data_IF_219653121541
#
_entry.id   IF_219653121541
#
_cell.length_a   1.000
_cell.length_b   1.000
_cell.length_c   1.000
_cell.angle_alpha   90.00
_cell.angle_beta   90.00
_cell.angle_gamma   90.00
#
_symmetry.space_group_name_H-M   'P 1'
#
loop_
_entity.id
_entity.type
_entity.pdbx_description
1 polymer ?
#
# COMPACT_ATOMS: atom_id res chain seq x y z
N UNK A 1 -43.82 2.00 9.06
CA UNK A 1 -43.83 1.33 7.81
C UNK A 1 -43.55 2.47 6.80
N UNK A 2 -42.44 2.29 5.87
CA UNK A 2 -42.51 3.58 5.24
C UNK A 2 -42.18 2.87 3.69
N UNK A 3 -42.99 3.45 2.17
CA UNK A 3 -42.79 3.20 0.74
C UNK A 3 -41.49 3.55 0.75
N UNK A 4 -40.76 3.36 -0.16
CA UNK A 4 -39.26 3.23 -0.61
C UNK A 4 -39.13 2.65 -2.11
N UNK A 5 -38.66 3.89 -3.03
CA UNK A 5 -38.55 3.20 -4.25
C UNK A 5 -37.02 3.12 -4.61
N UNK A 6 -36.79 2.38 -5.22
CA UNK A 6 -35.32 1.92 -5.50
C UNK A 6 -35.08 1.33 -7.19
N UNK A 7 -34.00 1.47 -7.40
CA UNK A 7 -34.23 1.03 -8.92
C UNK A 7 -34.85 -0.69 -9.23
N UNK A 8 -34.48 -1.33 -8.26
CA UNK A 8 -35.07 -2.71 -8.23
C UNK A 8 -36.81 -3.06 -8.07
N UNK A 9 -37.13 -1.78 -7.69
CA UNK A 9 -38.95 -1.98 -7.23
C UNK A 9 -39.32 -0.20 -5.90
N UNK A 10 -40.45 -0.82 -5.86
CA UNK A 10 -40.63 -0.01 -4.48
C UNK A 10 -41.35 -1.20 -3.94
N UNK A 11 -40.93 -0.81 -2.32
CA UNK A 11 -41.19 -1.97 -1.64
C UNK A 11 -41.71 -1.02 -0.20
N UNK A 12 -42.33 -1.71 0.88
CA UNK A 12 -42.81 -1.29 1.99
C UNK A 12 -42.19 -1.76 2.82
N UNK A 13 -41.19 -0.85 3.83
CA UNK A 13 -40.09 -1.47 4.46
C UNK A 13 -40.58 -0.71 6.03
N UNK A 14 -39.47 -1.17 6.78
CA UNK A 14 -39.39 -0.36 8.10
C UNK A 14 -38.25 0.17 8.05
N UNK A 15 -38.40 1.71 8.72
CA UNK A 15 -37.18 2.28 8.62
C UNK A 15 -36.41 2.48 10.40
N UNK A 16 -35.29 2.12 9.98
CA UNK A 16 -34.80 2.55 11.15
C UNK A 16 -33.23 3.51 11.29
N UNK A 17 -33.97 4.82 11.90
CA UNK A 17 -33.03 5.50 12.34
C UNK A 17 -32.50 5.93 13.29
N UNK A 18 -31.09 6.93 13.05
CA UNK A 18 -30.20 7.31 14.56
C UNK A 18 -29.87 8.66 14.35
N UNK A 19 -29.89 9.38 14.72
CA UNK A 19 -28.89 10.78 14.55
C UNK A 19 -27.50 10.64 15.23
N UNK A 20 -26.80 11.27 13.87
CA UNK A 20 -25.00 10.63 14.49
C UNK A 20 -24.78 12.29 14.12
N UNK A 21 -23.54 12.84 14.42
CA UNK A 21 -22.80 14.18 14.63
C UNK A 21 -23.49 15.22 13.94
N UNK A 22 -24.68 15.00 14.08
CA UNK A 22 -25.98 16.31 13.61
C UNK A 22 -26.57 15.82 12.66
N UNK A 23 -26.36 14.79 11.58
CA UNK A 23 -27.38 14.18 10.68
C UNK A 23 -28.10 13.05 10.68
N UNK A 24 -29.33 12.65 9.94
CA UNK A 24 -30.15 11.40 10.40
C UNK A 24 -29.84 10.52 9.02
N UNK A 25 -29.09 9.42 9.68
CA UNK A 25 -28.49 8.24 9.36
C UNK A 25 -30.34 7.40 9.29
N UNK A 26 -30.39 6.57 8.02
CA UNK A 26 -31.20 5.85 7.86
C UNK A 26 -31.08 4.85 6.83
N UNK A 27 -31.94 3.62 7.55
CA UNK A 27 -31.75 2.31 6.79
C UNK A 27 -33.26 1.88 6.41
N UNK A 28 -33.63 1.23 5.86
CA UNK A 28 -34.95 0.82 5.25
C UNK A 28 -34.77 -0.68 4.40
N UNK A 29 -34.99 -1.48 5.51
CA UNK A 29 -35.04 -3.45 5.70
C UNK A 29 -36.34 -3.71 5.47
N UNK A 30 -36.38 -4.98 4.99
CA UNK A 30 -37.77 -5.18 4.38
C UNK A 30 -37.73 -6.69 5.30
N UNK A 31 -39.01 -7.31 5.52
CA UNK A 31 -38.96 -8.39 6.19
C UNK A 31 -38.56 -9.49 5.59
N UNK A 32 -37.79 -10.49 5.73
CA UNK A 32 -37.69 -11.94 5.38
C UNK A 32 -36.64 -11.34 4.27
N UNK A 33 -35.93 -10.40 4.34
CA UNK A 33 -34.73 -10.03 3.47
C UNK A 33 -33.51 -9.62 4.32
N UNK A 34 -32.25 -10.26 4.15
CA UNK A 34 -30.94 -10.20 4.80
C UNK A 34 -30.25 -9.08 4.69
N UNK A 35 -30.81 -8.05 3.64
CA UNK A 35 -29.99 -6.97 3.37
C UNK A 35 -30.59 -5.85 3.53
N UNK A 36 -30.35 -4.27 3.87
CA UNK A 36 -31.12 -2.81 3.40
C UNK A 36 -31.24 -3.13 1.84
N UNK A 37 -32.42 -2.57 1.73
CA UNK A 37 -33.27 -2.47 0.24
C UNK A 37 -32.23 -0.70 0.05
N UNK A 38 -32.41 -0.11 0.84
CA UNK A 38 -31.67 1.05 1.17
C UNK A 38 -30.46 1.57 2.65
N UNK A 39 -29.76 2.22 2.28
CA UNK A 39 -29.37 3.23 3.73
C UNK A 39 -28.21 3.74 3.04
N UNK A 40 -28.79 5.02 4.04
CA UNK A 40 -27.43 6.37 4.06
C UNK A 40 -27.45 6.35 5.49
N UNK A 41 -26.38 5.79 6.13
CA UNK A 41 -25.50 6.35 7.51
C UNK A 41 -23.96 7.55 7.25
N UNK A 42 -24.35 7.72 8.14
CA UNK A 42 -23.20 9.23 8.27
C UNK A 42 -22.30 8.13 9.89
N UNK A 43 -20.91 8.78 9.30
CA UNK A 43 -19.82 8.41 10.69
C UNK A 43 -20.12 9.17 11.65
N UNK A 44 -19.72 8.71 13.26
CA UNK A 44 -20.16 9.51 14.33
C UNK A 44 -18.95 10.64 14.07
N UNK A 45 -19.03 12.12 14.13
CA UNK A 45 -17.84 12.69 14.15
C UNK A 45 -18.06 13.64 15.61
N UNK A 46 -16.68 14.00 16.09
CA UNK A 46 -16.56 15.13 16.86
C UNK A 46 -16.98 16.67 16.54
N UNK A 47 -16.40 16.53 15.49
CA UNK A 47 -17.06 17.89 14.68
C UNK A 47 -16.97 18.06 13.21
N UNK A 48 -17.49 19.04 12.68
CA UNK A 48 -17.65 19.49 11.37
C UNK A 48 -19.08 18.28 10.06
N UNK A 49 -18.94 18.56 9.25
CA UNK A 49 -19.86 17.76 9.05
C UNK A 49 -19.89 16.04 8.62
N UNK A 50 -20.64 15.29 8.73
CA UNK A 50 -20.05 13.68 8.96
C UNK A 50 -20.06 13.15 7.97
N UNK A 51 -19.17 12.70 7.78
CA UNK A 51 -19.10 12.02 6.35
C UNK A 51 -19.98 10.77 5.84
N UNK A 52 -20.21 10.61 4.75
CA UNK A 52 -20.81 9.25 4.92
C UNK A 52 -20.09 7.81 4.99
N UNK A 53 -20.59 6.96 5.92
CA UNK A 53 -20.44 5.86 6.73
C UNK A 53 -20.70 4.51 5.78
N UNK A 54 -21.89 4.91 5.39
CA UNK A 54 -21.98 3.32 4.30
C UNK A 54 -23.70 4.25 3.34
N UNK A 55 -23.73 4.09 2.30
CA UNK A 55 -24.26 3.74 0.57
C UNK A 55 -24.84 2.63 0.53
N UNK A 56 -26.21 2.21 0.59
CA UNK A 56 -26.50 0.80 -0.31
C UNK A 56 -27.64 1.76 -0.89
N UNK A 57 -28.07 1.17 -2.08
CA UNK A 57 -29.79 1.01 -2.86
C UNK A 57 -29.56 -0.42 -3.70
N UNK A 58 -30.59 -0.87 -3.67
CA UNK A 58 -31.11 -2.33 -4.09
C UNK A 58 -30.76 -1.98 -5.63
N UNK A 59 -30.21 -2.30 -6.06
CA UNK A 59 -30.08 -2.17 -7.79
C UNK A 59 -31.02 -3.02 -8.66
N UNK A 60 -31.39 -4.38 -8.20
CA UNK A 60 -31.90 -5.41 -9.00
C UNK A 60 -31.99 -6.82 -8.28
N UNK A 61 -32.95 -7.40 -8.13
CA UNK A 61 -33.72 -8.35 -7.23
C UNK A 61 -34.81 -9.47 -8.04
N UNK A 62 -33.81 -10.59 -8.39
CA UNK A 62 -34.22 -11.54 -9.05
C UNK A 62 -34.65 -13.19 -7.87
N UNK A 63 -35.70 -13.55 -8.05
CA UNK A 63 -35.53 -14.93 -7.32
C UNK A 63 -34.95 -16.39 -8.67
N UNK A 64 -34.42 -16.90 -7.89
CA UNK A 64 -34.36 -18.57 -8.31
C UNK A 64 -33.41 -18.20 -9.55
N UNK A 65 -32.03 -17.56 -9.44
CA UNK A 65 -31.43 -17.29 -10.58
C UNK A 65 -30.57 -18.61 -10.69
N UNK A 66 -30.60 -18.82 -11.95
CA UNK A 66 -29.69 -20.11 -12.08
C UNK A 66 -28.20 -20.32 -12.90
N UNK A 67 -28.08 -18.64 -13.45
CA UNK A 67 -26.50 -18.65 -13.91
C UNK A 67 -26.57 -17.60 -12.98
N UNK A 68 -24.94 -17.31 -12.53
CA UNK A 68 -24.43 -16.46 -11.69
C UNK A 68 -24.20 -15.13 -12.42
N UNK A 69 -25.28 -14.19 -11.84
CA UNK A 69 -24.92 -13.11 -13.11
C UNK A 69 -23.89 -11.83 -12.38
N UNK A 70 -22.85 -12.13 -11.67
CA UNK A 70 -21.30 -11.65 -11.62
C UNK A 70 -20.04 -12.49 -12.05
N UNK A 71 -20.53 -13.55 -13.00
CA UNK A 71 -19.75 -14.48 -13.76
C UNK A 71 -18.64 -13.60 -14.73
N UNK A 72 -19.26 -12.52 -15.23
CA UNK A 72 -18.19 -11.49 -15.57
C UNK A 72 -17.30 -10.46 -14.83
N UNK A 73 -17.31 -10.34 -13.71
CA UNK A 73 -17.37 -9.27 -12.42
C UNK A 73 -16.22 -9.88 -12.03
N UNK A 74 -15.10 -9.59 -12.42
CA UNK A 74 -13.87 -9.69 -11.95
C UNK A 74 -14.03 -9.17 -11.04
N UNK A 75 -13.98 -9.75 -9.42
CA UNK A 75 -13.80 -9.16 -8.20
C UNK A 75 -12.48 -8.80 -8.00
N UNK A 76 -12.30 -7.55 -7.30
CA UNK A 76 -11.09 -6.19 -7.14
C UNK A 76 -10.55 -7.92 -5.68
N UNK A 77 -10.12 -8.52 -5.41
CA UNK A 77 -10.05 -9.57 -4.41
C UNK A 77 -8.38 -8.59 -3.71
N UNK A 78 -8.80 -8.02 -2.68
CA UNK A 78 -7.20 -7.83 -2.00
C UNK A 78 -6.36 -9.18 -2.02
N UNK A 79 -4.94 -8.98 -2.49
CA UNK A 79 -4.92 -10.63 -2.44
C UNK A 79 -5.20 -11.26 -1.39
N UNK A 80 -5.74 -12.88 -1.83
CA UNK A 80 -6.14 -13.85 -0.95
C UNK A 80 -5.05 -14.63 -0.19
N UNK A 81 -5.14 -14.17 1.66
CA UNK A 81 -4.22 -15.03 2.21
C UNK A 81 -4.62 -16.55 2.09
N UNK A 82 -2.68 -16.89 1.97
CA UNK A 82 -2.67 -18.32 1.67
C UNK A 82 -3.41 -19.07 3.04
N UNK A 83 -3.64 -20.45 1.73
CA UNK A 83 -4.77 -21.34 3.17
C UNK A 83 -3.79 -21.66 4.22
N UNK A 84 -3.84 -21.68 5.37
CA UNK A 84 -3.16 -22.64 6.34
C UNK A 84 -2.35 -21.37 7.34
N UNK A 85 -3.29 -19.96 7.15
CA UNK A 85 -2.64 -18.88 8.40
C UNK A 85 -3.29 -19.36 9.69
N UNK A 86 -2.54 -18.53 10.03
CA UNK A 86 -3.72 -18.87 12.04
C UNK A 86 -4.74 -17.49 12.15
N UNK A 87 -6.02 -18.13 12.23
CA UNK A 87 -6.55 -17.44 12.57
C UNK A 87 -7.29 -16.76 14.07
N UNK A 88 -6.71 -17.97 15.34
CA UNK A 88 -7.09 -17.08 16.52
C UNK A 88 -6.13 -16.41 16.29
N UNK A 89 -5.50 -15.49 16.97
CA UNK A 89 -4.31 -15.23 17.85
C UNK A 89 -4.49 -13.89 18.45
N UNK A 90 -3.88 -13.01 19.75
CA UNK A 90 -3.73 -12.38 20.34
C UNK A 90 -3.45 -10.85 19.50
N UNK A 91 -4.01 -9.73 20.04
CA UNK A 91 -4.01 -8.85 19.63
C UNK A 91 -2.65 -8.07 20.01
N UNK A 92 -1.44 -7.32 19.53
CA UNK A 92 -0.69 -6.63 19.96
C UNK A 92 -1.27 -5.01 20.13
N UNK A 93 -0.83 -4.37 21.20
CA UNK A 93 -1.64 -3.16 21.58
C UNK A 93 0.21 -1.81 21.51
N UNK A 94 -0.33 -1.55 20.87
CA UNK A 94 0.56 -0.10 20.67
C UNK A 94 0.37 1.15 20.85
N UNK A 95 0.74 1.93 22.23
CA UNK A 95 -0.16 3.07 22.16
C UNK A 95 0.89 4.05 22.34
N UNK A 96 1.25 4.96 21.57
CA UNK A 96 2.75 6.26 21.42
C UNK A 96 2.57 7.18 20.89
N UNK A 97 3.01 8.16 20.88
CA UNK A 97 3.13 9.46 20.28
C UNK A 97 3.08 9.09 19.05
N UNK A 98 3.43 10.16 17.76
CA UNK A 98 3.71 10.62 16.70
C UNK A 98 4.64 10.92 16.72
N UNK A 99 5.78 10.79 15.70
CA UNK A 99 7.18 11.51 15.58
C UNK A 99 6.92 12.90 16.09
N UNK A 100 6.61 14.12 15.73
CA UNK A 100 5.90 15.12 15.87
C UNK A 100 4.61 15.59 17.06
N UNK A 101 4.14 14.71 17.83
CA UNK A 101 3.64 14.45 18.54
C UNK A 101 2.70 15.53 18.55
N UNK A 102 1.52 14.84 17.36
CA UNK A 102 0.66 15.65 16.62
C UNK A 102 -0.66 14.74 17.02
N UNK A 103 -0.43 13.40 16.83
CA UNK A 103 -1.30 12.36 17.12
C UNK A 103 -0.97 11.24 18.93
N UNK A 104 -1.39 10.97 19.33
CA UNK A 104 -1.18 9.32 20.18
C UNK A 104 -2.57 8.37 19.42
N UNK A 105 -1.65 7.81 19.04
CA UNK A 105 -2.01 6.36 17.93
C UNK A 105 -2.37 5.44 19.34
N UNK A 106 -3.48 4.59 18.80
CA UNK A 106 -4.16 3.31 19.63
C UNK A 106 -3.63 2.63 18.09
N UNK A 107 -2.70 1.62 18.43
CA UNK A 107 -2.89 0.74 16.90
C UNK A 107 -3.04 -0.79 17.64
N UNK A 108 -3.79 -1.43 16.71
CA UNK A 108 -3.58 -2.81 17.69
C UNK A 108 -3.39 -3.63 16.54
N UNK A 109 -2.46 -4.32 16.21
CA UNK A 109 -1.86 -5.28 15.05
C UNK A 109 -2.26 -7.19 15.65
N UNK A 110 -2.92 -7.83 14.30
CA UNK A 110 -2.44 -9.05 14.80
C UNK A 110 -2.88 -10.06 13.49
N UNK A 111 -1.38 -11.29 13.60
CA UNK A 111 -1.30 -12.00 14.58
C UNK A 111 0.50 -11.20 15.17
N UNK A 112 0.74 -11.46 16.09
CA UNK A 112 2.02 -10.94 16.74
C UNK A 112 2.89 -10.98 16.15
N UNK A 113 3.46 -12.53 15.35
CA UNK A 113 4.32 -12.69 14.61
C UNK A 113 3.86 -13.13 13.60
N UNK A 114 3.41 -12.34 12.32
CA UNK A 114 2.70 -13.13 10.83
C UNK A 114 3.59 -13.54 9.66
N UNK A 115 3.39 -14.37 9.21
CA UNK A 115 3.86 -15.38 7.98
C UNK A 115 3.71 -14.34 6.61
N UNK A 116 5.22 -14.61 6.21
CA UNK A 116 4.79 -14.14 4.61
C UNK A 116 3.66 -15.12 3.81
N UNK A 117 2.68 -14.25 3.27
CA UNK A 117 1.55 -14.31 2.95
C UNK A 117 0.37 -14.23 3.39
N UNK A 118 0.56 -14.05 4.70
CA UNK A 118 -0.98 -13.87 5.69
C UNK A 118 -1.21 -12.53 5.68
N UNK A 119 -2.18 -12.52 6.48
CA UNK A 119 -2.66 -10.92 6.53
C UNK A 119 -2.79 -10.31 8.12
N UNK A 120 -2.02 -9.03 8.34
CA UNK A 120 -1.95 -8.35 9.46
C UNK A 120 -3.20 -7.68 9.50
N UNK A 121 -4.09 -8.30 10.71
CA UNK A 121 -5.40 -7.35 11.16
C UNK A 121 -4.89 -6.01 11.63
N UNK A 122 -5.46 -4.68 11.39
CA UNK A 122 -4.95 -3.60 11.71
C UNK A 122 -6.13 -3.04 12.77
N UNK A 123 -5.87 -2.62 13.91
CA UNK A 123 -6.91 -1.38 14.65
C UNK A 123 -6.31 0.04 15.06
N UNK A 124 -6.92 1.26 14.19
CA UNK A 124 -5.62 2.22 13.90
C UNK A 124 -7.16 3.02 14.60
N UNK A 125 -6.26 3.86 15.34
CA UNK A 125 -6.97 4.83 16.32
C UNK A 125 -5.98 6.37 16.36
N UNK A 126 -6.35 7.26 15.67
CA UNK A 126 -5.83 8.49 15.89
C UNK A 126 -6.49 9.63 16.52
N UNK A 127 -5.39 10.06 17.52
CA UNK A 127 -6.00 10.83 18.58
C UNK A 127 -5.84 11.58 18.76
N UNK A 128 -5.97 13.01 19.10
CA UNK A 128 -4.89 14.39 19.39
C UNK A 128 -4.38 14.26 20.64
N UNK A 129 -3.13 14.55 20.97
CA UNK A 129 -1.82 14.76 21.85
C UNK A 129 -2.55 15.53 22.57
N UNK A 130 -3.66 16.06 22.53
CA UNK A 130 -3.99 17.18 23.70
C UNK A 130 -5.76 16.58 24.15
N UNK A 131 -5.95 15.95 24.04
CA UNK A 131 -7.59 15.47 23.84
C UNK A 131 -7.18 13.86 24.04
N UNK A 132 -7.06 13.33 24.95
CA UNK A 132 -6.60 11.28 25.20
C UNK A 132 -7.89 11.04 25.02
N UNK A 133 -9.01 11.89 24.94
CA UNK A 133 -10.67 10.83 24.85
C UNK A 133 -11.12 10.97 23.25
N UNK A 134 -10.84 11.74 22.58
CA UNK A 134 -11.37 11.81 21.51
C UNK A 134 -10.38 11.46 19.97
N UNK A 135 -11.19 10.88 19.15
CA UNK A 135 -10.40 10.12 17.62
C UNK A 135 -10.91 11.49 16.75
N UNK A 136 -9.47 11.77 16.26
CA UNK A 136 -9.37 13.25 15.28
C UNK A 136 -10.32 12.47 13.84
N UNK A 137 -11.19 13.02 13.50
CA UNK A 137 -11.93 12.34 12.00
C UNK A 137 -11.27 12.85 10.50
N UNK A 138 -11.36 12.82 9.23
CA UNK A 138 -10.94 12.88 8.58
C UNK A 138 -9.83 12.39 8.14
N UNK A 139 -8.68 11.75 8.51
CA UNK A 139 -7.75 11.77 8.73
C UNK A 139 -7.18 10.86 7.26
N UNK A 140 -6.43 11.17 6.89
CA UNK A 140 -5.55 10.94 5.47
C UNK A 140 -4.40 10.19 5.99
N UNK A 141 -3.75 9.39 5.35
CA UNK A 141 -2.53 8.02 5.86
C UNK A 141 -2.12 7.12 5.04
N UNK A 142 -1.45 6.31 5.52
CA UNK A 142 -1.11 5.10 4.30
C UNK A 142 -0.28 4.42 5.29
N UNK A 143 -0.25 2.71 5.32
CA UNK A 143 0.29 1.94 5.55
C UNK A 143 1.56 1.70 4.81
N UNK A 144 2.65 2.07 5.06
CA UNK A 144 4.25 2.12 4.75
C UNK A 144 4.96 1.25 4.98
N UNK A 145 6.01 0.59 4.55
CA UNK A 145 6.85 -0.95 4.72
C UNK A 145 7.95 -0.07 4.63
N UNK A 146 8.95 0.55 5.33
CA UNK A 146 10.07 1.59 4.85
C UNK A 146 11.42 0.30 5.35
N UNK A 147 12.83 0.84 5.03
CA UNK A 147 13.70 -0.13 4.84
C UNK A 147 14.61 0.89 6.48
N UNK A 148 15.55 -0.17 7.10
CA UNK A 148 16.16 0.38 8.40
C UNK A 148 16.84 2.30 8.24
N UNK A 149 16.64 2.66 7.53
CA UNK A 149 17.35 4.02 7.47
C UNK A 149 15.61 5.10 7.01
N UNK A 150 14.81 4.71 7.11
CA UNK A 150 13.12 4.92 6.62
C UNK A 150 13.54 6.02 5.39
N UNK A 151 13.87 5.73 4.31
CA UNK A 151 14.58 6.18 3.11
C UNK A 151 12.99 6.15 2.41
N UNK A 152 12.85 7.52 1.62
CA UNK A 152 11.75 7.90 0.45
C UNK A 152 12.09 7.64 -0.86
N UNK A 153 11.46 6.86 -1.41
CA UNK A 153 10.33 6.38 -1.50
C UNK A 153 10.42 5.46 -0.64
N UNK A 154 9.26 4.75 -0.24
CA UNK A 154 9.28 3.47 0.95
C UNK A 154 9.60 2.17 -0.24
N UNK A 155 9.72 1.01 0.71
CA UNK A 155 9.48 -0.21 -0.14
C UNK A 155 8.15 -0.42 -0.29
N UNK A 156 6.89 -0.13 0.43
CA UNK A 156 5.54 -0.59 -0.47
C UNK A 156 4.80 0.55 0.53
N UNK A 157 3.57 0.73 -0.28
CA UNK A 157 2.47 1.81 0.35
C UNK A 157 0.98 0.84 -0.31
N UNK A 158 0.46 0.51 0.79
CA UNK A 158 -0.76 0.00 0.96
C UNK A 158 -1.68 1.11 0.22
N UNK A 159 -1.84 2.52 0.01
CA UNK A 159 -2.43 3.14 -0.45
C UNK A 159 -2.34 2.86 -1.91
N UNK A 160 -0.80 3.08 -1.70
CA UNK A 160 -0.39 2.73 -3.83
C UNK A 160 -0.88 1.34 -4.55
N UNK A 161 -0.83 0.32 -3.69
CA UNK A 161 -1.28 -0.92 -4.04
C UNK A 161 -2.69 -1.07 -4.34
N UNK A 162 -3.50 0.09 -3.66
CA UNK A 162 -5.22 -0.04 -3.94
C UNK A 162 -5.11 0.97 -4.82
N UNK A 163 -4.06 1.51 -5.75
CA UNK A 163 -4.13 2.15 -6.66
C UNK A 163 -4.81 3.67 -6.13
N UNK A 164 -5.01 3.85 -4.65
CA UNK A 164 -5.56 5.22 -4.30
C UNK A 164 -4.26 6.14 -3.81
N UNK A 165 -4.07 7.49 -3.44
CA UNK A 165 -3.13 8.92 -3.02
C UNK A 165 -3.27 8.41 -1.72
N UNK A 166 -4.14 8.33 -1.05
CA UNK A 166 -3.64 7.97 0.63
C UNK A 166 -5.08 6.85 1.13
N UNK A 167 -4.90 6.16 1.89
CA UNK A 167 -6.23 5.75 2.81
C UNK A 167 -6.97 6.43 3.61
N UNK A 168 -7.91 6.40 3.87
CA UNK A 168 -8.95 7.43 4.66
C UNK A 168 -9.58 6.68 5.75
N UNK A 169 -9.51 7.80 7.13
CA UNK A 169 -9.73 7.28 8.04
C UNK A 169 -11.18 8.25 8.61
N UNK A 170 -12.49 7.92 8.09
CA UNK A 170 -13.27 9.43 8.04
C UNK A 170 -13.87 9.48 10.08
N UNK A 171 -13.81 8.74 10.83
CA UNK A 171 -13.77 8.91 12.20
C UNK A 171 -12.60 9.01 12.90
N UNK A 172 -11.39 8.72 12.88
CA UNK A 172 -10.29 8.68 13.43
C UNK A 172 -10.00 7.20 13.67
N UNK A 173 -10.83 6.28 13.50
CA UNK A 173 -10.52 4.97 13.48
C UNK A 173 -10.91 3.89 12.26
N UNK A 174 -9.96 3.08 12.35
CA UNK A 174 -10.05 2.22 10.91
C UNK A 174 -9.79 0.87 11.30
N UNK A 175 -10.19 -0.52 11.13
CA UNK A 175 -9.83 -1.55 11.07
C UNK A 175 -9.59 -2.32 9.66
N UNK A 176 -8.60 -2.34 9.32
CA UNK A 176 -8.25 -2.98 8.02
C UNK A 176 -7.60 -4.04 7.82
N UNK A 177 -7.35 -4.73 7.05
CA UNK A 177 -6.27 -6.00 6.55
C UNK A 177 -5.07 -5.83 5.90
N UNK A 178 -3.84 -6.39 5.82
CA UNK A 178 -2.86 -6.50 4.76
C UNK A 178 -2.17 -7.44 4.55
N UNK A 179 -1.83 -7.84 3.39
CA UNK A 179 -1.18 -9.34 3.23
C UNK A 179 0.46 -9.02 3.62
N UNK A 180 1.30 -9.19 4.55
CA UNK A 180 2.65 -9.54 4.69
C UNK A 180 3.52 -9.91 3.06
N UNK A 181 4.00 -9.11 2.48
CA UNK A 181 4.89 -9.64 1.33
C UNK A 181 6.65 -9.52 1.57
N UNK A 182 6.60 -9.17 3.10
CA UNK A 182 8.26 -9.20 3.92
C UNK A 182 8.92 -10.25 4.14
N UNK A 183 10.29 -10.61 3.85
CA UNK A 183 10.50 -12.03 4.39
C UNK A 183 10.41 -11.94 5.93
N UNK A 184 10.53 -13.08 6.23
CA UNK A 184 10.88 -13.41 7.86
C UNK A 184 12.39 -12.64 8.23
N UNK A 185 11.92 -12.19 9.39
CA UNK A 185 12.45 -10.92 9.92
C UNK A 185 12.10 -9.83 10.78
N UNK A 186 12.61 -9.04 10.54
CA UNK A 186 12.08 -7.40 11.52
C UNK A 186 11.65 -6.64 10.36
N UNK A 187 10.21 -6.49 10.51
CA UNK A 187 9.99 -5.41 9.45
C UNK A 187 9.25 -3.77 9.44
N UNK A 188 9.85 -3.03 9.16
CA UNK A 188 9.42 -1.37 9.64
C UNK A 188 8.34 -1.28 8.80
N UNK A 189 7.03 -1.28 9.39
CA UNK A 189 5.57 -0.74 9.01
C UNK A 189 5.70 0.80 9.73
N UNK A 190 5.07 1.67 8.91
CA UNK A 190 4.50 2.78 9.16
C UNK A 190 3.49 3.36 8.98
N UNK A 191 2.94 3.99 10.00
CA UNK A 191 1.78 4.83 9.94
C UNK A 191 2.03 5.93 9.81
N UNK A 192 1.77 6.15 8.12
CA UNK A 192 1.87 7.50 7.85
C UNK A 192 1.15 8.60 7.37
N UNK A 193 0.51 9.75 8.65
CA UNK A 193 0.08 10.45 8.30
C UNK A 193 -0.16 11.89 7.17
N UNK A 194 -1.01 12.19 6.25
CA UNK A 194 -0.62 12.85 5.75
C UNK A 194 -1.22 14.57 6.36
N UNK A 195 -2.63 14.32 7.32
CA UNK A 195 -3.26 15.09 7.76
C UNK A 195 -4.53 14.61 7.97
N UNK A 196 -4.84 15.80 8.32
CA UNK A 196 -6.92 16.05 8.12
C UNK A 196 -7.47 16.63 7.38
N UNK A 197 -7.86 16.34 6.50
CA UNK A 197 -8.43 16.71 4.93
C UNK A 197 -9.80 15.62 4.49
N UNK A 198 -10.76 16.67 3.87
CA UNK A 198 -11.47 16.15 3.29
C UNK A 198 -11.47 14.61 2.04
N UNK A 199 -12.32 13.64 2.32
CA UNK A 199 -11.01 12.37 1.45
C UNK A 199 -10.63 12.57 0.04
N UNK A 200 -11.12 13.68 -0.83
CA UNK A 200 -10.76 13.79 -1.92
C UNK A 200 -10.04 15.84 -2.16
N UNK A 201 -9.34 15.96 -0.97
CA UNK A 201 -8.57 17.04 -0.86
C UNK A 201 -7.69 16.64 0.38
N UNK A 202 -6.41 16.91 -0.85
CA UNK A 202 -5.38 16.65 -0.31
C UNK A 202 -4.78 17.26 0.90
N UNK A 203 -4.57 16.73 1.90
CA UNK A 203 -4.20 17.54 3.19
C UNK A 203 -2.94 18.74 3.10
N UNK A 204 -3.11 19.28 4.03
CA UNK A 204 -1.65 20.10 4.18
C UNK A 204 -0.06 19.24 4.18
N UNK A 205 0.95 19.77 3.36
CA UNK A 205 2.13 18.98 4.02
C UNK A 205 2.80 19.09 5.31
N UNK A 206 2.64 20.44 5.75
CA UNK A 206 2.95 20.79 6.79
C UNK A 206 2.31 19.53 8.04
N UNK A 207 1.27 19.33 7.60
CA UNK A 207 0.29 18.22 9.04
C UNK A 207 1.00 17.07 9.26
N UNK A 208 2.32 16.46 8.39
CA UNK A 208 2.74 15.21 8.33
C UNK A 208 3.57 14.85 9.73
N UNK A 209 2.73 13.70 9.87
CA UNK A 209 3.63 12.73 11.50
C UNK A 209 3.55 11.34 10.98
N UNK A 210 4.15 10.66 11.83
CA UNK A 210 3.99 9.63 10.87
C UNK A 210 4.50 8.59 13.00
N UNK A 211 4.41 7.01 12.62
CA UNK A 211 4.37 6.40 13.77
C UNK A 211 4.96 5.16 13.06
N UNK A 212 6.44 4.88 13.91
CA UNK A 212 6.97 3.76 12.92
C UNK A 212 6.56 2.50 14.27
N UNK A 213 6.26 1.28 13.63
CA UNK A 213 5.84 -0.28 14.11
C UNK A 213 7.12 -1.44 13.96
N UNK A 214 8.18 -1.53 14.72
CA UNK A 214 8.36 -3.08 13.77
C UNK A 214 7.69 -4.26 14.38
N UNK A 215 7.54 -4.92 13.14
CA UNK A 215 6.73 -6.16 13.35
C UNK A 215 7.85 -7.13 12.94
N UNK A 216 7.79 -8.73 13.97
CA UNK A 216 8.78 -9.65 13.72
C UNK A 216 7.95 -10.90 12.56
N UNK A 217 8.11 -10.71 11.65
CA UNK A 217 7.92 -11.36 10.86
C UNK A 217 8.36 -13.26 10.72
N UNK A 218 7.77 -13.85 11.19
CA UNK A 218 8.02 -15.40 11.35
C UNK A 218 8.32 -16.23 10.25
N UNK A 219 8.80 -17.22 10.64
CA UNK A 219 9.19 -18.05 9.16
C UNK A 219 10.80 -17.98 8.94
N UNK A 220 11.11 -19.70 8.34
CA UNK A 220 12.72 -19.37 8.09
C UNK A 220 13.19 -18.41 6.74
N UNK A 221 13.90 -18.11 7.55
CA UNK A 221 14.73 -17.11 5.96
C UNK A 221 15.16 -18.15 5.03
N UNK A 222 13.77 -17.51 3.67
CA UNK A 222 14.15 -17.86 2.45
C UNK A 222 15.39 -17.12 2.31
N UNK A 223 16.63 -17.37 1.95
CA UNK A 223 17.43 -16.36 0.88
C UNK A 223 16.88 -15.56 0.29
N UNK A 224 16.27 -14.19 0.72
CA UNK A 224 15.55 -13.60 -0.05
C UNK A 224 16.95 -13.13 -1.49
N UNK A 225 16.61 -12.56 -2.28
CA UNK A 225 17.58 -11.94 -3.31
C UNK A 225 17.24 -10.92 -2.81
N UNK A 226 18.42 -10.04 -1.94
CA UNK A 226 18.43 -8.96 -1.21
C UNK A 226 18.08 -7.75 -2.70
N UNK A 227 16.84 -7.07 -1.97
CA UNK A 227 16.46 -5.66 -3.10
C UNK A 227 17.86 -5.38 -3.42
N UNK A 228 18.53 -5.28 -4.34
CA UNK A 228 19.64 -5.38 -5.32
C UNK A 228 19.77 -3.84 -4.92
N UNK A 229 20.98 -3.71 -3.96
CA UNK A 229 21.26 -2.12 -3.28
C UNK A 229 22.55 -1.99 -4.08
N UNK A 230 22.00 -1.08 -5.12
CA UNK A 230 23.76 -1.03 -5.69
C UNK A 230 24.58 0.19 -4.81
N UNK A 231 25.62 -0.54 -4.58
CA UNK A 231 26.72 0.52 -4.01
C UNK A 231 26.98 1.79 -4.17
N UNK A 232 26.77 2.75 -3.69
CA UNK A 232 26.68 4.31 -4.15
C UNK A 232 27.83 4.56 -5.06
N UNK A 233 28.92 3.88 -4.68
CA UNK A 233 29.72 4.12 -6.05
C UNK A 233 29.68 3.75 -7.02
N UNK A 234 29.04 3.11 -7.49
CA UNK A 234 28.29 2.63 -8.51
C UNK A 234 27.54 3.95 -9.33
N UNK A 235 26.22 4.59 -8.72
CA UNK A 235 25.59 5.38 -9.11
C UNK A 235 26.58 6.47 -9.16
N UNK A 236 27.46 6.83 -8.44
CA UNK A 236 28.40 7.91 -8.58
C UNK A 236 29.51 7.95 -10.11
N UNK A 237 29.93 6.23 -10.08
CA UNK A 237 30.61 6.16 -11.43
C UNK A 237 29.63 6.10 -13.15
N UNK A 238 28.23 5.47 -12.81
CA UNK A 238 27.28 5.96 -14.02
C UNK A 238 26.75 7.35 -13.84
N UNK A 239 26.77 8.18 -12.77
CA UNK A 239 26.83 10.15 -12.81
C UNK A 239 27.67 10.45 -14.00
N UNK A 240 29.49 9.83 -13.71
CA UNK A 240 30.32 10.37 -14.78
C UNK A 240 29.90 10.22 -16.11
N UNK A 241 29.73 8.89 -16.02
CA UNK A 241 28.97 8.31 -17.66
C UNK A 241 27.62 9.09 -18.25
N UNK A 242 27.02 9.28 -17.95
CA UNK A 242 25.81 10.11 -18.36
C UNK A 242 26.22 11.46 -18.60
N UNK A 243 26.80 12.30 -17.73
CA UNK A 243 27.76 13.44 -17.94
C UNK A 243 28.64 13.77 -18.85
N UNK A 244 29.51 12.26 -19.54
CA UNK A 244 30.50 12.07 -20.44
C UNK A 244 31.23 12.36 -19.99
N UNK A 245 31.89 12.36 -18.53
CA UNK A 245 33.34 12.49 -18.27
C UNK A 245 33.96 11.10 -18.10
N UNK A 246 33.30 9.51 -18.25
CA UNK A 246 33.83 8.40 -18.27
C UNK A 246 33.33 8.09 -19.57
N UNK A 247 33.98 6.82 -19.93
CA UNK A 247 33.80 6.16 -20.93
C UNK A 247 32.96 4.75 -20.78
N UNK A 248 32.30 4.70 -22.01
CA UNK A 248 31.18 3.05 -21.83
C UNK A 248 31.73 2.18 -21.13
N UNK A 249 33.27 1.50 -21.04
CA UNK A 249 34.01 0.82 -20.73
C UNK A 249 33.72 0.90 -19.24
N UNK A 250 34.13 1.89 -18.68
CA UNK A 250 33.62 2.24 -17.03
C UNK A 250 32.50 1.83 -16.49
N UNK A 251 31.62 2.47 -17.21
CA UNK A 251 30.20 1.92 -16.77
C UNK A 251 30.14 0.24 -17.25
N UNK A 252 30.50 -0.16 -18.21
CA UNK A 252 30.09 -1.89 -18.32
C UNK A 252 31.12 -2.69 -17.35
N UNK A 253 32.47 -2.14 -16.71
CA UNK A 253 32.57 -2.75 -16.00
C UNK A 253 31.88 -2.56 -14.43
N UNK A 254 31.49 -1.64 -14.31
CA UNK A 254 30.79 -1.02 -13.14
C UNK A 254 29.25 -2.00 -12.28
N UNK A 255 29.05 -2.35 -14.23
CA UNK A 255 27.55 -2.90 -14.23
C UNK A 255 28.17 -4.63 -13.97
N UNK A 256 29.60 -5.11 -14.32
CA UNK A 256 30.19 -6.06 -14.29
C UNK A 256 30.64 -6.69 -12.48
N UNK A 257 30.70 -5.53 -11.84
CA UNK A 257 30.72 -5.97 -10.41
C UNK A 257 29.50 -6.21 -10.05
N UNK A 258 28.76 -5.50 -10.05
CA UNK A 258 27.26 -5.51 -9.71
C UNK A 258 26.65 -7.54 -10.05
N UNK A 259 27.58 -7.96 -11.19
CA UNK A 259 26.97 -8.70 -11.88
C UNK A 259 27.41 -10.19 -10.78
N UNK A 260 28.99 -9.93 -10.42
CA UNK A 260 29.90 -10.63 -9.87
C UNK A 260 29.48 -10.97 -8.10
N UNK A 261 29.20 -9.79 -7.50
CA UNK A 261 28.33 -9.28 -6.10
C UNK A 261 26.64 -10.07 -6.36
N UNK A 262 26.79 -11.21 -7.55
CA UNK A 262 25.24 -11.45 -7.38
C UNK A 262 23.79 -10.40 -7.02
N UNK A 263 24.18 -9.05 -7.59
CA UNK A 263 23.15 -7.80 -7.20
C UNK A 263 22.49 -7.77 -8.51
N UNK A 264 23.28 -8.40 -9.81
CA UNK A 264 22.23 -8.85 -11.49
C UNK A 264 22.72 -10.01 -11.72
N UNK A 265 21.67 -10.96 -11.64
CA UNK A 265 21.18 -12.09 -11.83
C UNK A 265 21.17 -12.31 -13.30
N UNK A 266 21.44 -13.00 -13.95
CA UNK A 266 21.35 -13.37 -15.65
C UNK A 266 21.46 -14.78 -15.19
N UNK A 267 20.03 -14.82 -16.42
CA UNK A 267 19.70 -16.10 -16.89
C UNK A 267 20.79 -17.36 -17.68
N UNK A 268 21.32 -18.54 -17.52
CA UNK A 268 22.47 -18.91 -18.28
C UNK A 268 22.34 -19.14 -19.71
N UNK A 269 21.58 -18.16 -20.20
CA UNK A 269 21.44 -17.87 -22.03
C UNK A 269 22.60 -16.83 -22.48
N UNK A 270 23.00 -16.04 -21.79
CA UNK A 270 23.78 -15.08 -21.76
C UNK A 270 25.06 -14.87 -21.67
N UNK A 271 25.25 -15.97 -22.65
CA UNK A 271 27.17 -15.27 -23.04
C UNK A 271 27.65 -15.96 -24.18
N UNK A 272 28.44 -14.71 -24.74
CA UNK A 272 28.96 -15.09 -25.96
C UNK A 272 29.28 -14.06 -27.21
N UNK A 273 30.41 -13.23 -27.27
CA UNK A 273 30.86 -12.48 -28.49
C UNK A 273 31.62 -11.54 -28.01
N UNK A 274 32.59 -11.07 -29.01
CA UNK A 274 33.77 -10.25 -28.73
C UNK A 274 33.37 -8.78 -28.61
N UNK A 275 34.06 -7.93 -27.92
CA UNK A 275 34.05 -7.22 -27.60
C UNK A 275 34.01 -5.76 -28.54
N UNK A 276 32.96 -5.00 -28.82
CA UNK A 276 32.75 -3.48 -29.31
C UNK A 276 31.46 -3.17 -29.99
N UNK A 277 30.19 -2.93 -29.04
CA UNK A 277 28.82 -2.37 -29.59
C UNK A 277 29.01 -1.34 -28.70
N UNK A 278 29.34 -0.21 -29.22
CA UNK A 278 29.01 1.56 -28.51
C UNK A 278 27.16 1.51 -28.31
N UNK A 279 27.54 1.51 -26.59
CA UNK A 279 25.91 1.78 -26.11
C UNK A 279 25.26 3.15 -26.57
N UNK A 280 24.02 2.43 -26.90
CA UNK A 280 23.40 3.38 -27.36
C UNK A 280 22.77 4.93 -26.03
N UNK A 281 23.13 6.09 -27.01
CA UNK A 281 22.58 7.06 -26.13
C UNK A 281 21.75 7.17 -25.41
N UNK A 282 20.60 6.90 -26.12
CA UNK A 282 18.97 6.43 -25.01
C UNK A 282 19.12 5.88 -23.41
N UNK A 283 20.47 4.95 -24.08
CA UNK A 283 20.50 4.41 -22.16
C UNK A 283 21.04 5.05 -21.81
N UNK A 284 22.07 6.06 -21.79
CA UNK A 284 22.32 7.18 -20.74
C UNK A 284 21.30 8.06 -20.21
N UNK A 285 19.89 8.25 -21.35
CA UNK A 285 19.20 8.89 -20.91
C UNK A 285 18.47 7.83 -19.78
N UNK A 286 18.55 7.07 -19.57
CA UNK A 286 17.80 5.82 -18.56
C UNK A 286 18.71 6.00 -17.42
N UNK A 287 19.50 5.58 -17.44
CA UNK A 287 20.56 5.96 -16.61
C UNK A 287 20.50 7.19 -15.83
N UNK A 288 20.12 8.38 -16.41
CA UNK A 288 20.01 9.14 -15.79
C UNK A 288 18.73 9.76 -15.05
N UNK A 289 17.70 8.88 -15.20
CA UNK A 289 17.02 9.06 -14.70
C UNK A 289 17.43 8.14 -13.14
N UNK A 290 17.86 7.28 -12.78
CA UNK A 290 18.27 6.75 -12.38
C UNK A 290 18.79 7.55 -11.02
N UNK A 291 20.00 8.20 -11.77
CA UNK A 291 21.34 8.90 -10.92
C UNK A 291 20.67 9.87 -9.98
N UNK A 292 19.93 10.43 -10.80
CA UNK A 292 18.41 11.36 -10.13
C UNK A 292 17.59 11.55 -9.12
N UNK A 293 17.54 9.65 -9.06
CA UNK A 293 16.64 9.49 -8.22
C UNK A 293 15.30 9.08 -8.58
N UNK A 294 14.96 9.34 -9.52
CA UNK A 294 13.48 9.16 -10.14
C UNK A 294 13.55 7.41 -10.67
N UNK A 295 14.19 6.72 -10.98
CA UNK A 295 14.10 5.15 -10.97
C UNK A 295 15.10 4.54 -10.01
N UNK A 296 14.67 3.97 -9.07
CA UNK A 296 14.90 2.63 -8.22
C UNK A 296 15.97 2.31 -8.53
N UNK A 297 16.77 1.35 -7.74
CA UNK A 297 17.92 0.59 -7.57
C UNK A 297 17.17 -0.56 -8.33
N UNK A 298 16.41 -1.07 -8.01
CA UNK A 298 15.35 -2.60 -8.28
C UNK A 298 14.97 -2.32 -10.09
N UNK A 299 14.31 -1.34 -10.11
CA UNK A 299 14.21 -1.26 -12.06
C UNK A 299 15.38 -0.96 -12.55
N UNK A 300 16.03 -0.30 -12.08
CA UNK A 300 17.62 -0.06 -12.98
C UNK A 300 18.01 -1.63 -12.84
N UNK A 301 18.05 -2.24 -12.26
CA UNK A 301 18.86 -3.59 -12.12
C UNK A 301 17.69 -4.29 -12.95
N UNK A 302 16.47 -4.30 -12.86
CA UNK A 302 15.69 -5.05 -14.23
C UNK A 302 15.44 -4.97 -15.79
N UNK A 303 16.21 -3.47 -15.79
CA UNK A 303 16.35 -2.38 -16.90
C UNK A 303 17.54 -3.13 -17.44
N UNK A 304 18.65 -3.42 -16.52
CA UNK A 304 20.02 -3.52 -17.17
C UNK A 304 19.75 -5.30 -17.27
N UNK A 305 19.62 -6.24 -16.60
CA UNK A 305 19.28 -7.39 -16.92
C UNK A 305 18.57 -7.86 -17.92
N UNK A 306 17.99 -6.91 -18.64
CA UNK A 306 16.65 -6.85 -19.48
C UNK A 306 17.76 -6.98 -20.76
N UNK A 307 18.70 -5.24 -20.80
CA UNK A 307 19.40 -4.75 -22.14
C UNK A 307 20.59 -6.01 -22.12
N UNK A 308 21.24 -6.58 -21.25
CA UNK A 308 21.78 -7.72 -21.38
C UNK A 308 21.36 -9.16 -21.75
N UNK A 309 19.96 -9.30 -21.55
CA UNK A 309 19.42 -10.55 -21.94
C UNK A 309 18.54 -9.94 -23.61
N UNK A 310 18.28 -9.18 -24.09
CA UNK A 310 18.28 -9.03 -25.75
C UNK A 310 19.70 -8.16 -26.18
N UNK A 311 20.83 -8.78 -25.78
CA UNK A 311 21.85 -7.96 -26.32
C UNK A 311 21.94 -7.36 -26.73
N UNK A 312 21.53 -6.03 -26.57
CA UNK A 312 21.78 -4.82 -26.28
C UNK A 312 22.91 -4.07 -25.42
N UNK A 313 23.21 -4.44 -24.13
CA UNK A 313 24.27 -4.31 -23.52
C UNK A 313 25.05 -5.58 -23.77
N UNK A 314 26.08 -5.65 -23.88
CA UNK A 314 27.28 -6.47 -23.75
C UNK A 314 28.22 -6.38 -22.99
N UNK A 315 28.38 -7.86 -22.11
CA UNK A 315 29.40 -7.66 -20.82
C UNK A 315 30.75 -8.70 -21.41
N UNK A 316 31.94 -8.52 -21.08
CA UNK A 316 32.75 -9.04 -21.19
C UNK A 316 32.93 -10.64 -20.74
#
# INVERSE_FOLDING_TARGET
MQTVTVPAGTFDTALISWRTGGQDSKVWVLDDFPFPIKAFTYVHVSSGIPPTEYEFELLDYQENVLVNPFANVKPFLPGKSLEGCTQNYELVDVKKATANFAYIMDVKYGPPNPEPGCEIEWFIGFKRNFADVQFEDQVQYDILVVDDDFTLPPIRSLAQEEGKQFLFAPAGFVHTNTIVKENPGIAHYVIYIYGTSPQYIVAPPEELDYLQIDIPIAGKQTPTPTSPKVPSWIKTTAGFWVDGFSSDNEFVNAIEFLINEGVIVLPPTASGGETSAEIPSWIQTTTGFWVDGFTSDEEFVSAIQWLIENGIMRIA
#
